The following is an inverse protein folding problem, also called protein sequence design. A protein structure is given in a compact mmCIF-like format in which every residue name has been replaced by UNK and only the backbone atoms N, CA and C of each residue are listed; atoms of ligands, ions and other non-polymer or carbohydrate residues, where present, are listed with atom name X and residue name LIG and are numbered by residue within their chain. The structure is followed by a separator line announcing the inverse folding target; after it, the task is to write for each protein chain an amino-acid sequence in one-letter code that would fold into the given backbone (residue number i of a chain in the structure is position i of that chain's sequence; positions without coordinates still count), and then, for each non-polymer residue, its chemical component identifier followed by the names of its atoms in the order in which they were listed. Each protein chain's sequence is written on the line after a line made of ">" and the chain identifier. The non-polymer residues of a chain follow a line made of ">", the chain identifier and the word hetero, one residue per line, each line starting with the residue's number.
data_IF_906855557526
#
_entry.id   IF_906855557526
#
_cell.length_a   1.000
_cell.length_b   1.000
_cell.length_c   1.000
_cell.angle_alpha   90.00
_cell.angle_beta   90.00
_cell.angle_gamma   90.00
#
_symmetry.space_group_name_H-M   'P 1'
#
loop_
_entity.id
_entity.type
_entity.pdbx_description
1 polymer ?
#
# COMPACT_ATOMS: atom_id res chain seq x y z
N UNK A 1 33.10 -10.50 -16.64
CA UNK A 1 32.80 -9.93 -15.82
C UNK A 1 33.51 -10.85 -15.05
N UNK A 2 33.66 -10.62 -13.65
CA UNK A 2 33.45 -12.23 -13.00
C UNK A 2 32.22 -11.87 -12.09
N UNK A 3 31.48 -12.80 -11.71
CA UNK A 3 30.33 -12.38 -11.34
C UNK A 3 30.56 -12.78 -10.09
N UNK A 4 31.83 -13.30 -9.27
CA UNK A 4 32.02 -13.65 -7.83
C UNK A 4 32.50 -12.17 -7.32
N UNK A 5 32.30 -10.97 -8.01
CA UNK A 5 32.38 -9.99 -6.86
C UNK A 5 31.22 -9.31 -7.15
N UNK A 6 29.88 -9.50 -7.29
CA UNK A 6 28.73 -9.04 -7.00
C UNK A 6 28.19 -10.06 -5.42
N UNK A 7 28.38 -9.79 -4.43
CA UNK A 7 27.88 -10.50 -3.88
C UNK A 7 26.57 -9.46 -3.15
N UNK A 8 25.67 -10.87 -4.03
CA UNK A 8 24.02 -10.45 -4.06
C UNK A 8 23.38 -10.25 -3.20
N UNK A 9 23.49 -11.31 -1.96
CA UNK A 9 22.95 -12.05 -0.23
C UNK A 9 23.52 -10.29 0.33
N UNK A 10 24.39 -9.65 0.25
CA UNK A 10 24.54 -8.18 1.02
C UNK A 10 24.06 -6.81 0.23
N UNK A 11 23.19 -7.22 -0.55
CA UNK A 11 22.36 -5.72 -1.14
C UNK A 11 21.02 -6.51 -0.96
N UNK A 12 20.72 -6.05 0.49
CA UNK A 12 19.18 -6.19 1.24
C UNK A 12 18.32 -5.18 -0.07
N UNK A 13 17.14 -6.15 -0.06
CA UNK A 13 15.88 -5.29 -1.23
C UNK A 13 15.80 -4.34 -0.66
N UNK A 14 15.68 -3.67 1.23
CA UNK A 14 15.51 -2.14 1.45
C UNK A 14 16.56 -1.12 0.81
N UNK A 15 17.69 -1.81 0.65
CA UNK A 15 18.50 -0.97 -0.36
C UNK A 15 17.85 -0.66 -2.22
N UNK A 16 17.50 -1.83 -2.64
CA UNK A 16 16.61 -1.75 -3.43
C UNK A 16 15.64 -0.56 -3.94
N UNK A 17 14.87 -0.84 -2.65
CA UNK A 17 13.87 0.33 -2.58
C UNK A 17 13.88 2.14 -2.35
N UNK A 18 15.41 2.22 -1.94
CA UNK A 18 15.76 3.31 -2.25
C UNK A 18 16.37 4.23 -3.50
N UNK A 19 16.74 3.14 -4.63
CA UNK A 19 17.14 3.65 -5.37
C UNK A 19 15.84 3.92 -6.34
N UNK A 20 16.12 4.78 -7.16
CA UNK A 20 14.83 5.29 -8.05
C UNK A 20 14.45 4.38 -9.81
N UNK A 21 13.29 3.55 -9.47
CA UNK A 21 12.74 2.82 -10.58
C UNK A 21 13.22 1.33 -10.08
N UNK A 22 12.52 0.69 -10.51
CA UNK A 22 12.53 -0.73 -10.53
C UNK A 22 13.94 -1.15 -11.52
N UNK A 23 14.70 -1.92 -11.56
CA UNK A 23 15.75 -2.52 -12.22
C UNK A 23 16.60 -1.59 -12.83
N UNK A 24 16.81 -0.48 -12.35
CA UNK A 24 18.40 0.53 -12.39
C UNK A 24 19.66 0.43 -12.16
N UNK A 25 19.67 -0.74 -10.80
CA UNK A 25 20.51 -1.78 -10.84
C UNK A 25 20.80 -3.56 -11.42
N UNK A 26 19.48 -3.94 -11.15
CA UNK A 26 18.88 -4.95 -11.24
C UNK A 26 17.83 -5.52 -12.24
N UNK A 27 18.05 -6.14 -13.59
CA UNK A 27 17.09 -6.25 -14.66
C UNK A 27 15.87 -7.18 -13.75
N UNK A 28 14.62 -6.12 -14.54
CA UNK A 28 13.32 -6.93 -14.06
C UNK A 28 13.24 -8.18 -13.75
N UNK A 29 13.70 -9.18 -14.89
CA UNK A 29 13.51 -10.77 -14.49
C UNK A 29 14.27 -10.73 -12.99
N UNK A 30 15.18 -10.09 -12.30
CA UNK A 30 16.01 -10.72 -11.20
C UNK A 30 14.78 -10.32 -10.52
N UNK A 31 14.31 -9.16 -9.96
CA UNK A 31 12.94 -9.00 -8.97
C UNK A 31 11.71 -9.55 -9.15
N UNK A 32 12.16 -10.68 -10.36
CA UNK A 32 10.90 -11.26 -10.37
C UNK A 32 11.03 -12.48 -9.85
N UNK A 33 12.35 -13.28 -10.20
CA UNK A 33 12.95 -14.40 -9.90
C UNK A 33 12.90 -14.53 -8.23
N UNK A 34 12.98 -13.40 -7.87
CA UNK A 34 13.12 -13.31 -6.41
C UNK A 34 11.99 -13.84 -5.68
N UNK A 35 10.73 -12.95 -6.42
CA UNK A 35 9.34 -12.41 -6.10
C UNK A 35 8.77 -13.96 -5.85
N UNK A 36 8.88 -14.50 -7.50
CA UNK A 36 8.91 -15.99 -7.67
C UNK A 36 8.88 -16.99 -6.69
N UNK A 37 10.25 -17.19 -6.13
CA UNK A 37 11.31 -17.68 -4.96
C UNK A 37 10.75 -17.58 -4.27
N UNK A 38 10.69 -16.32 -3.24
CA UNK A 38 9.73 -15.96 -1.93
C UNK A 38 8.59 -16.96 -2.01
N UNK A 39 7.23 -16.17 -2.97
CA UNK A 39 6.15 -16.99 -2.98
C UNK A 39 6.77 -17.88 -3.07
N UNK A 40 7.01 -19.12 -4.10
CA UNK A 40 7.14 -20.68 -3.59
C UNK A 40 7.63 -20.92 -2.02
N UNK A 41 8.71 -20.42 -1.56
CA UNK A 41 8.84 -20.73 -0.17
C UNK A 41 7.88 -20.58 0.84
N UNK A 42 7.16 -19.66 0.38
CA UNK A 42 6.07 -19.25 1.75
C UNK A 42 4.99 -20.27 1.74
N UNK A 43 4.52 -20.53 0.64
CA UNK A 43 3.33 -21.37 -0.22
C UNK A 43 3.51 -22.63 -0.08
N UNK A 44 4.57 -23.42 -0.43
CA UNK A 44 4.86 -24.64 -0.66
C UNK A 44 4.72 -25.32 0.86
N UNK A 45 3.73 -26.53 0.96
CA UNK A 45 3.47 -27.11 1.99
C UNK A 45 2.10 -26.17 3.47
N UNK A 46 1.98 -25.26 2.45
CA UNK A 46 0.80 -24.26 3.40
C UNK A 46 -0.54 -25.32 3.39
N UNK A 47 -1.10 -24.89 4.33
CA UNK A 47 -2.87 -25.29 4.24
C UNK A 47 -3.78 -24.50 3.85
N UNK A 48 -3.26 -23.05 4.45
CA UNK A 48 -3.89 -21.86 3.47
C UNK A 48 -2.85 -20.52 3.04
N UNK A 49 -3.16 -19.88 2.14
CA UNK A 49 -2.42 -19.04 1.54
C UNK A 49 -3.12 -17.68 1.43
N UNK A 50 -2.67 -16.44 2.22
CA UNK A 50 -3.14 -15.38 2.20
C UNK A 50 -2.72 -14.17 1.47
N UNK A 51 -3.34 -14.09 0.17
CA UNK A 51 -2.92 -12.67 -0.50
C UNK A 51 -2.92 -11.31 0.15
N UNK A 52 -2.76 -10.23 0.51
CA UNK A 52 -3.27 -9.27 1.00
C UNK A 52 -2.21 -7.93 0.77
N UNK A 53 -2.43 -6.68 1.09
CA UNK A 53 -1.93 -5.49 1.32
C UNK A 53 -1.15 -5.32 2.53
N UNK A 54 0.14 -4.70 1.97
CA UNK A 54 1.35 -4.69 3.71
C UNK A 54 0.91 -3.57 3.98
N UNK A 55 -0.45 -3.26 4.49
CA UNK A 55 -0.56 -2.01 5.39
C UNK A 55 -1.43 -2.43 6.85
N UNK A 56 -1.90 -1.60 7.67
CA UNK A 56 -2.78 -1.83 8.94
C UNK A 56 -3.52 -2.61 8.62
N UNK A 57 -4.79 -2.64 7.68
CA UNK A 57 -5.80 -3.30 7.19
C UNK A 57 -5.62 -4.45 6.81
N UNK A 58 -4.83 -5.00 5.75
CA UNK A 58 -4.49 -5.83 5.34
C UNK A 58 -4.33 -6.88 6.20
N UNK A 59 -2.85 -6.31 6.81
CA UNK A 59 -1.96 -7.16 7.65
C UNK A 59 -2.96 -7.64 9.21
N UNK A 60 -3.92 -6.46 9.68
CA UNK A 60 -4.96 -7.16 10.22
C UNK A 60 -5.67 -8.05 10.08
N UNK A 61 -6.27 -8.34 8.76
CA UNK A 61 -7.46 -9.31 8.41
C UNK A 61 -6.30 -10.68 8.38
N UNK A 62 -5.28 -10.31 8.38
CA UNK A 62 -4.13 -11.40 8.12
C UNK A 62 -3.89 -12.20 9.89
N UNK A 63 -3.99 -10.84 10.53
CA UNK A 63 -3.93 -11.40 12.08
C UNK A 63 -4.99 -12.38 12.44
N UNK A 64 -6.39 -12.03 11.80
CA UNK A 64 -7.59 -12.67 12.43
C UNK A 64 -7.98 -13.88 11.75
N UNK A 65 -7.40 -14.18 10.50
CA UNK A 65 -7.24 -15.12 9.76
C UNK A 65 -6.19 -16.05 10.65
N UNK A 66 -5.54 -15.73 10.22
CA UNK A 66 -4.37 -16.80 11.67
C UNK A 66 -4.88 -17.01 13.02
N UNK A 67 -5.73 -16.07 14.05
CA UNK A 67 -6.24 -16.88 14.93
C UNK A 67 -7.41 -17.92 14.32
N UNK A 68 -8.23 -17.37 13.74
CA UNK A 68 -9.26 -18.28 13.12
C UNK A 68 -8.83 -19.47 13.10
N UNK A 69 -7.38 -19.96 12.27
CA UNK A 69 -6.69 -20.87 12.00
C UNK A 69 -6.60 -21.70 12.63
N UNK A 70 -6.37 -21.50 14.29
CA UNK A 70 -4.54 -21.77 15.10
C UNK A 70 -3.52 -21.52 14.83
N UNK A 71 -2.76 -20.99 13.70
CA UNK A 71 -2.18 -20.32 13.38
C UNK A 71 -0.97 -19.36 13.44
N UNK A 72 -1.48 -18.87 14.85
CA UNK A 72 -0.92 -17.16 15.66
C UNK A 72 0.49 -17.59 15.59
N UNK A 73 1.31 -16.61 14.77
CA UNK A 73 3.12 -16.56 15.32
C UNK A 73 3.29 -16.50 16.62
N UNK A 74 4.56 -17.02 16.80
CA UNK A 74 4.73 -16.50 18.49
C UNK A 74 5.63 -14.99 17.93
N UNK A 75 5.73 -14.00 19.14
CA UNK A 75 5.76 -12.96 19.24
C UNK A 75 7.23 -12.60 19.62
N UNK A 76 7.22 -13.73 20.34
CA UNK A 76 8.68 -13.35 21.25
C UNK A 76 10.37 -13.05 20.44
N UNK A 77 10.61 -13.84 19.15
CA UNK A 77 11.47 -13.88 17.96
C UNK A 77 11.28 -12.05 17.89
N UNK A 78 10.12 -11.76 17.43
CA UNK A 78 10.16 -10.36 16.87
C UNK A 78 10.08 -9.12 17.98
N UNK A 79 9.93 -9.66 19.47
CA UNK A 79 10.33 -8.29 20.59
C UNK A 79 11.64 -8.45 20.96
N UNK A 80 12.21 -9.57 20.98
CA UNK A 80 13.50 -9.56 20.77
C UNK A 80 14.78 -9.07 20.25
N UNK A 81 14.55 -9.37 18.24
CA UNK A 81 14.82 -8.57 17.65
C UNK A 81 14.29 -6.78 17.81
N UNK A 82 13.28 -7.26 17.77
CA UNK A 82 12.68 -5.17 17.86
C UNK A 82 13.62 -4.77 18.96
N UNK A 83 14.04 -5.57 19.85
CA UNK A 83 14.85 -4.65 21.47
C UNK A 83 16.04 -4.22 20.93
N UNK A 84 16.53 -4.80 20.02
CA UNK A 84 17.47 -4.96 19.55
C UNK A 84 18.19 -3.51 18.65
N UNK A 85 17.15 -3.10 17.94
CA UNK A 85 16.90 -1.95 17.08
C UNK A 85 16.70 -0.47 17.66
N UNK A 86 16.08 -1.03 19.05
CA UNK A 86 15.45 0.37 19.75
C UNK A 86 17.21 0.78 20.96
N UNK A 87 18.27 -0.16 20.96
CA UNK A 87 19.53 0.04 21.64
C UNK A 87 20.17 1.28 21.50
N UNK A 88 20.25 1.86 22.52
CA UNK A 88 21.17 3.28 22.70
C UNK A 88 22.44 3.14 22.24
N UNK A 89 22.83 3.87 21.53
CA UNK A 89 24.38 4.04 21.16
C UNK A 89 25.75 3.59 22.32
N UNK A 90 24.81 3.60 23.13
CA UNK A 90 25.84 3.54 24.55
C UNK A 90 25.71 2.32 25.19
N UNK A 91 25.19 1.53 24.75
CA UNK A 91 24.81 0.10 24.73
C UNK A 91 25.89 -0.44 24.75
N UNK A 92 26.69 -2.05 25.11
CA UNK A 92 27.64 -2.70 24.45
C UNK A 92 26.95 -3.27 22.82
N UNK A 93 27.44 -2.75 21.77
CA UNK A 93 27.66 -3.63 20.87
C UNK A 93 27.57 -5.52 21.19
N UNK A 94 26.62 -6.58 20.75
CA UNK A 94 26.89 -7.66 20.76
C UNK A 94 28.03 -8.07 19.78
N UNK A 95 29.07 -8.99 20.05
CA UNK A 95 29.98 -9.60 19.22
C UNK A 95 29.24 -9.83 17.97
N UNK A 96 30.23 -10.05 16.59
CA UNK A 96 29.22 -10.05 15.45
C UNK A 96 29.05 -11.43 15.32
N UNK A 97 29.49 -12.27 15.75
CA UNK A 97 29.42 -13.75 16.03
C UNK A 97 27.94 -14.07 16.66
N UNK A 98 27.23 -13.47 17.66
CA UNK A 98 26.10 -13.67 18.76
C UNK A 98 25.24 -13.14 17.68
N UNK A 99 25.25 -11.74 16.60
CA UNK A 99 24.48 -11.20 15.89
C UNK A 99 23.74 -12.50 14.75
N UNK A 100 25.10 -13.04 14.54
CA UNK A 100 25.00 -14.42 13.50
C UNK A 100 24.32 -15.75 13.61
N UNK A 101 24.17 -15.29 14.93
CA UNK A 101 23.64 -16.89 16.01
C UNK A 101 21.74 -16.26 15.82
N UNK A 102 21.60 -15.08 16.34
CA UNK A 102 20.35 -14.60 16.56
C UNK A 102 19.94 -14.19 15.20
N UNK A 103 20.23 -14.33 13.70
CA UNK A 103 19.55 -14.02 12.73
C UNK A 103 19.81 -15.76 12.33
N UNK A 104 19.93 -16.53 12.63
CA UNK A 104 19.64 -18.01 11.97
C UNK A 104 19.15 -18.32 13.08
N UNK A 105 18.45 -17.69 14.44
CA UNK A 105 17.38 -18.25 14.89
C UNK A 105 16.44 -17.47 14.65
N UNK A 106 16.17 -16.21 13.89
CA UNK A 106 14.82 -15.71 13.15
C UNK A 106 14.92 -16.31 11.91
N UNK A 107 15.26 -17.02 11.48
CA UNK A 107 15.13 -17.85 10.15
C UNK A 107 14.32 -18.58 9.88
N UNK A 108 14.84 -19.53 11.65
CA UNK A 108 14.34 -21.05 11.88
C UNK A 108 12.79 -20.38 12.34
N UNK A 109 12.12 -19.62 12.81
CA UNK A 109 10.96 -19.21 12.82
C UNK A 109 10.19 -20.14 12.19
N UNK A 110 9.45 -20.93 13.06
CA UNK A 110 8.46 -22.19 13.11
C UNK A 110 7.55 -22.19 11.11
N UNK A 111 7.59 -22.21 10.69
CA UNK A 111 6.83 -22.49 9.05
C UNK A 111 5.71 -22.19 9.29
N UNK A 112 4.85 -21.11 9.65
CA UNK A 112 3.48 -21.00 9.45
C UNK A 112 2.62 -22.01 8.27
N UNK A 113 1.69 -23.00 9.21
CA UNK A 113 0.38 -23.33 8.15
C UNK A 113 0.00 -22.44 7.33
N UNK A 114 -0.28 -20.85 7.69
CA UNK A 114 -0.87 -19.88 7.03
C UNK A 114 0.35 -19.70 6.38
N UNK A 115 0.43 -19.37 5.36
CA UNK A 115 1.40 -18.45 4.10
C UNK A 115 0.74 -17.00 4.10
N UNK A 116 1.72 -16.25 3.84
CA UNK A 116 1.36 -14.73 3.99
C UNK A 116 2.09 -14.23 2.19
N UNK A 117 1.46 -13.64 1.52
CA UNK A 117 2.12 -13.00 0.23
C UNK A 117 1.35 -11.73 0.04
N UNK A 118 2.26 -10.93 0.32
CA UNK A 118 2.34 -9.29 0.40
C UNK A 118 2.13 -9.22 -1.08
N UNK A 119 0.93 -8.33 -1.07
CA UNK A 119 0.70 -7.68 -2.66
C UNK A 119 0.04 -6.07 -2.51
N UNK A 120 -0.01 -5.45 -3.34
CA UNK A 120 -0.49 -4.28 -3.73
C UNK A 120 -1.65 -4.14 -4.87
N UNK A 121 -2.37 -3.54 -5.36
CA UNK A 121 -3.37 -3.27 -6.20
C UNK A 121 -2.83 -3.83 -7.84
N UNK A 122 -1.61 -3.20 -8.01
CA UNK A 122 -0.91 -3.27 -9.54
C UNK A 122 -0.07 -4.32 -9.41
N UNK A 123 -0.24 -5.15 -8.49
CA UNK A 123 0.73 -6.47 -8.67
C UNK A 123 0.05 -7.75 -8.03
N UNK A 124 -1.33 -7.55 -7.90
CA UNK A 124 -2.37 -8.27 -7.43
C UNK A 124 -2.58 -9.59 -8.40
N UNK A 125 -2.62 -9.37 -9.71
CA UNK A 125 -2.34 -10.09 -10.81
C UNK A 125 -1.82 -11.26 -10.87
N UNK A 126 -0.33 -11.03 -10.95
CA UNK A 126 0.75 -11.96 -10.65
C UNK A 126 0.94 -12.44 -9.71
N UNK A 127 0.59 -11.63 -8.17
CA UNK A 127 0.77 -12.46 -7.07
C UNK A 127 -0.20 -13.64 -6.96
N UNK A 128 -1.22 -13.50 -7.59
CA UNK A 128 -2.35 -14.34 -7.46
C UNK A 128 -2.19 -15.67 -8.86
N UNK A 129 -1.27 -15.32 -9.46
CA UNK A 129 -0.62 -16.48 -10.70
C UNK A 129 0.47 -17.16 -9.60
N UNK A 130 1.25 -16.36 -9.36
CA UNK A 130 2.30 -16.93 -8.18
C UNK A 130 1.86 -18.11 -7.19
N UNK A 131 1.06 -17.43 -6.89
CA UNK A 131 0.07 -18.97 -5.75
C UNK A 131 -0.38 -19.52 -6.07
N UNK A 132 -0.96 -19.76 -7.71
CA UNK A 132 -1.41 -20.70 -8.19
C UNK A 132 -0.52 -21.92 -8.43
N UNK A 133 0.89 -21.31 -8.90
CA UNK A 133 1.70 -21.97 -9.48
C UNK A 133 2.12 -23.01 -8.49
N UNK A 134 2.36 -22.95 -7.10
CA UNK A 134 2.85 -23.43 -6.27
C UNK A 134 2.02 -24.20 -4.95
N UNK A 135 0.31 -23.19 -5.28
CA UNK A 135 -0.55 -23.57 -4.02
C UNK A 135 -0.81 -25.30 -3.87
N UNK A 136 -0.83 -25.59 -2.57
CA UNK A 136 -1.19 -27.41 -2.70
C UNK A 136 -2.74 -27.76 -2.94
N UNK A 137 -3.01 -28.49 -3.51
CA UNK A 137 -4.03 -29.28 -4.11
C UNK A 137 -4.82 -28.89 -2.50
N UNK A 138 -5.92 -28.31 -2.58
CA UNK A 138 -7.20 -28.55 -0.88
C UNK A 138 -6.22 -27.53 -0.33
N UNK A 139 -5.79 -26.84 -0.53
CA UNK A 139 -5.32 -25.54 0.38
C UNK A 139 -6.34 -24.40 0.26
N UNK A 140 -6.82 -23.56 1.05
CA UNK A 140 -7.23 -22.71 1.12
C UNK A 140 -6.96 -21.19 0.71
N UNK A 141 -7.32 -20.42 -0.05
CA UNK A 141 -7.06 -19.21 -0.44
C UNK A 141 -7.87 -17.84 0.22
N UNK A 142 -7.23 -17.17 0.97
CA UNK A 142 -7.74 -15.68 1.36
C UNK A 142 -7.39 -14.10 0.35
N UNK A 143 -7.84 -13.63 -0.06
CA UNK A 143 -7.59 -12.12 -0.60
C UNK A 143 -7.94 -11.08 0.30
N UNK A 144 -7.15 -10.47 0.82
CA UNK A 144 -7.57 -9.23 1.71
C UNK A 144 -6.95 -8.03 1.66
N UNK A 145 -7.95 -6.89 1.43
CA UNK A 145 -7.83 -5.17 1.39
C UNK A 145 -6.84 -4.87 -0.14
N UNK A 146 -7.50 -5.67 -0.94
CA UNK A 146 -6.82 -5.60 -2.89
C UNK A 146 -8.33 -5.49 -3.44
N UNK A 147 -8.50 -4.77 -4.12
CA UNK A 147 -9.69 -4.33 -5.32
C UNK A 147 -9.09 -3.90 -6.86
N UNK A 148 -8.93 -5.15 -7.32
CA UNK A 148 -8.80 -5.40 -8.92
C UNK A 148 -9.07 -4.00 -9.71
N UNK A 149 -8.36 -3.28 -10.10
CA UNK A 149 -8.82 -2.20 -11.56
C UNK A 149 -9.79 -2.94 -12.13
N UNK A 150 -9.90 -4.17 -12.95
CA UNK A 150 -10.51 -4.35 -13.69
C UNK A 150 -10.58 -6.51 -13.72
N UNK A 151 -11.49 -6.51 -14.38
CA UNK A 151 -11.57 -8.40 -14.65
C UNK A 151 -10.74 -9.02 -15.48
N UNK A 152 -9.62 -8.44 -16.59
CA UNK A 152 -8.36 -8.97 -17.39
C UNK A 152 -7.63 -8.85 -16.00
N UNK A 153 -7.34 -7.81 -14.95
CA UNK A 153 -6.41 -7.92 -14.33
C UNK A 153 -5.88 -9.37 -13.25
N UNK A 154 -7.41 -9.68 -13.42
CA UNK A 154 -6.97 -10.78 -12.81
C UNK A 154 -7.55 -12.14 -12.92
N UNK A 155 -8.68 -12.18 -14.12
CA UNK A 155 -9.09 -13.39 -14.94
C UNK A 155 -8.47 -15.21 -14.92
N UNK A 156 -6.93 -14.71 -15.39
CA UNK A 156 -6.24 -15.52 -15.61
C UNK A 156 -5.94 -16.14 -14.07
N UNK A 157 -5.50 -15.64 -13.06
CA UNK A 157 -5.17 -16.22 -11.74
C UNK A 157 -6.43 -16.45 -11.31
N UNK A 158 -7.77 -16.18 -11.08
CA UNK A 158 -8.71 -16.63 -10.80
C UNK A 158 -9.01 -17.94 -11.49
N UNK A 159 -8.49 -18.21 -12.81
CA UNK A 159 -9.05 -19.75 -13.74
C UNK A 159 -7.71 -20.31 -13.17
N UNK A 160 -6.74 -20.28 -12.80
CA UNK A 160 -5.99 -20.76 -12.50
C UNK A 160 -5.95 -21.47 -11.21
N UNK A 161 -6.19 -20.86 -10.04
CA UNK A 161 -6.62 -21.23 -8.87
C UNK A 161 -7.65 -21.88 -8.29
N UNK A 162 -8.72 -21.95 -9.22
CA UNK A 162 -10.09 -23.19 -9.40
C UNK A 162 -9.84 -24.06 -9.16
N UNK A 163 -8.52 -24.70 -9.88
CA UNK A 163 -8.17 -26.43 -9.63
C UNK A 163 -7.57 -26.80 -8.37
N UNK A 164 -6.53 -25.85 -8.08
CA UNK A 164 -6.01 -26.36 -7.23
C UNK A 164 -6.59 -25.89 -5.32
N UNK A 165 -7.22 -24.89 -5.88
CA UNK A 165 -7.71 -24.26 -3.53
C UNK A 165 -9.02 -25.18 -3.54
N UNK A 166 -8.78 -25.31 -2.53
CA UNK A 166 -10.24 -25.99 -1.57
C UNK A 166 -11.36 -24.67 -1.75
N UNK A 167 -11.21 -23.03 -1.08
CA UNK A 167 -11.88 -22.81 -1.41
C UNK A 167 -11.00 -21.09 -1.86
N UNK A 168 -12.23 -19.99 -2.52
CA UNK A 168 -11.12 -18.71 -3.04
C UNK A 168 -12.04 -17.59 -1.96
N UNK A 169 -11.71 -17.01 -1.00
CA UNK A 169 -12.77 -16.18 -0.31
C UNK A 169 -11.41 -14.97 -0.27
N UNK A 170 -12.65 -13.50 -0.43
CA UNK A 170 -12.18 -12.63 -0.55
C UNK A 170 -12.77 -11.56 0.43
N UNK A 171 -12.37 -11.03 1.34
CA UNK A 171 -12.37 -9.88 2.26
C UNK A 171 -11.74 -8.31 2.18
N UNK A 172 -12.81 -7.24 1.35
CA UNK A 172 -12.52 -6.39 1.26
C UNK A 172 -13.42 -5.19 1.24
N UNK A 173 -12.88 -3.56 1.30
CA UNK A 173 -13.85 -2.66 1.68
C UNK A 173 -14.05 -1.49 0.25
N UNK A 174 -13.39 -1.50 -0.43
CA UNK A 174 -12.75 -0.67 -1.70
C UNK A 174 -14.29 -0.26 -2.39
N UNK A 175 -14.48 0.76 -3.25
CA UNK A 175 -15.30 0.31 -4.28
C UNK A 175 -15.11 -0.22 -5.55
N UNK A 176 -16.05 -1.08 -5.49
CA UNK A 176 -15.86 -2.40 -6.37
C UNK A 176 -16.76 -2.14 -7.77
N UNK A 177 -16.45 -2.27 -8.88
CA UNK A 177 -16.86 -1.59 -10.24
C UNK A 177 -18.20 -3.35 -9.96
N UNK A 178 -19.13 -3.24 -10.05
CA UNK A 178 -20.52 -3.76 -10.43
C UNK A 178 -19.66 -4.76 -11.07
N UNK A 179 -18.94 -5.00 -12.66
CA UNK A 179 -19.17 -5.91 -13.37
C UNK A 179 -17.85 -6.31 -13.11
N UNK A 180 -17.23 -5.83 -12.17
CA UNK A 180 -15.69 -6.65 -11.90
C UNK A 180 -16.14 -7.42 -10.51
N UNK A 181 -16.43 -7.52 -9.56
CA UNK A 181 -17.23 -8.16 -8.64
C UNK A 181 -18.52 -8.85 -9.52
N UNK A 182 -18.90 -9.14 -9.89
CA UNK A 182 -19.98 -10.21 -10.50
C UNK A 182 -18.95 -11.35 -10.87
N UNK A 183 -18.19 -10.92 -12.53
CA UNK A 183 -17.14 -11.94 -12.66
C UNK A 183 -16.36 -12.37 -11.66
N UNK A 184 -16.02 -11.61 -10.77
CA UNK A 184 -15.15 -12.36 -9.62
C UNK A 184 -15.49 -13.32 -8.62
N UNK A 185 -17.53 -13.08 -8.53
CA UNK A 185 -18.04 -14.08 -7.77
C UNK A 185 -18.54 -15.31 -8.65
N UNK A 186 -18.42 -15.29 -10.18
CA UNK A 186 -18.52 -15.86 -11.17
C UNK A 186 -17.30 -17.02 -11.63
N UNK A 187 -16.55 -16.75 -11.27
CA UNK A 187 -15.22 -17.30 -10.96
C UNK A 187 -15.13 -18.35 -9.97
N UNK A 188 -16.12 -18.38 -8.65
CA UNK A 188 -16.38 -19.40 -7.58
C UNK A 188 -15.78 -18.81 -6.36
N UNK A 189 -15.81 -16.88 -6.54
CA UNK A 189 -14.85 -16.53 -5.30
C UNK A 189 -16.14 -15.98 -4.36
N UNK A 190 -15.72 -16.53 -3.06
CA UNK A 190 -16.43 -16.23 -2.19
C UNK A 190 -16.30 -14.88 -1.42
N UNK A 191 -16.55 -13.51 -2.41
CA UNK A 191 -16.57 -12.37 -2.33
C UNK A 191 -17.19 -11.04 -1.42
N UNK A 192 -16.77 -10.84 -0.63
CA UNK A 192 -17.91 -10.22 0.98
C UNK A 192 -17.06 -8.95 0.68
N UNK A 193 -17.76 -7.69 0.44
CA UNK A 193 -17.24 -6.05 0.23
C UNK A 193 -18.01 -5.92 1.48
N UNK A 194 -17.25 -4.64 2.46
CA UNK A 194 -18.05 -3.75 3.00
C UNK A 194 -18.43 -2.78 2.25
N UNK A 195 -18.63 -1.89 3.26
CA UNK A 195 -19.15 -0.52 3.32
C UNK A 195 -18.00 0.28 3.32
N UNK A 196 -17.41 0.95 2.24
CA UNK A 196 -16.09 1.38 2.46
C UNK A 196 -16.24 2.92 3.00
N UNK A 197 -17.55 3.33 3.69
CA UNK A 197 -17.33 4.87 4.59
C UNK A 197 -17.88 3.99 5.84
N UNK A 198 -18.11 3.06 6.22
CA UNK A 198 -18.24 2.70 7.58
C UNK A 198 -17.23 1.21 7.83
N UNK A 199 -16.81 0.70 7.00
CA UNK A 199 -15.96 -0.44 7.62
C UNK A 199 -14.67 -0.51 7.03
N UNK A 200 -13.71 -0.97 7.46
CA UNK A 200 -12.02 -1.71 6.95
C UNK A 200 -12.05 -2.78 6.18
N UNK A 201 -11.43 -3.45 5.88
CA UNK A 201 -10.88 -5.00 4.95
C UNK A 201 -10.75 -5.98 6.67
N UNK A 202 -10.43 -5.50 7.89
CA UNK A 202 -10.37 -5.83 9.37
C UNK A 202 -11.65 -5.96 9.88
N UNK A 203 -12.93 -5.08 9.89
CA UNK A 203 -14.02 -5.02 9.89
C UNK A 203 -14.57 -6.53 9.46
N UNK A 204 -14.44 -6.30 8.04
CA UNK A 204 -14.93 -7.15 6.84
C UNK A 204 -14.54 -8.86 7.66
N UNK A 205 -13.33 -8.56 7.83
CA UNK A 205 -13.03 -10.00 7.89
C UNK A 205 -13.36 -10.58 9.63
N UNK A 206 -13.49 -9.85 10.46
CA UNK A 206 -13.75 -10.23 11.93
C UNK A 206 -15.70 -10.88 11.85
N UNK A 207 -16.38 -10.13 11.21
CA UNK A 207 -17.45 -10.33 11.10
C UNK A 207 -17.80 -11.32 10.18
N UNK A 208 -17.10 -11.95 9.06
CA UNK A 208 -17.03 -12.81 8.15
C UNK A 208 -16.69 -14.45 8.35
N UNK A 209 -15.58 -13.88 9.63
CA UNK A 209 -15.10 -15.53 9.97
C UNK A 209 -15.85 -15.87 11.21
N UNK A 210 -16.02 -17.32 10.58
CA UNK A 210 -16.98 -18.41 11.86
C UNK A 210 -16.06 -18.36 12.83
N UNK A 211 -15.75 -17.58 14.12
CA UNK A 211 -14.67 -17.71 15.10
C UNK A 211 -15.26 -16.76 15.86
N UNK A 212 -15.27 -16.93 17.08
CA UNK A 212 -15.42 -16.40 18.37
C UNK A 212 -14.57 -15.41 18.99
N UNK A 213 -14.17 -13.94 18.21
CA UNK A 213 -12.56 -13.73 18.67
C UNK A 213 -12.77 -12.95 19.78
N UNK A 214 -11.59 -13.18 20.27
CA UNK A 214 -11.42 -11.94 21.63
C UNK A 214 -11.51 -10.87 21.82
N UNK A 215 -11.78 -9.73 22.42
CA UNK A 215 -11.88 -8.23 22.56
C UNK A 215 -10.81 -7.87 22.31
N UNK A 216 -9.55 -7.77 22.18
CA UNK A 216 -8.67 -7.49 21.70
C UNK A 216 -8.39 -7.39 20.03
N UNK A 217 -9.21 -8.37 19.09
CA UNK A 217 -9.66 -8.18 17.80
C UNK A 217 -10.16 -7.67 17.10
N UNK A 218 -11.63 -7.51 18.36
CA UNK A 218 -12.44 -6.50 17.88
C UNK A 218 -12.24 -4.78 18.03
N UNK A 219 -11.11 -4.48 19.42
CA UNK A 219 -10.47 -2.73 19.38
C UNK A 219 -9.41 -2.95 18.34
N UNK A 220 -9.05 -4.05 17.76
CA UNK A 220 -7.94 -4.18 16.58
C UNK A 220 -8.58 -3.24 15.41
N UNK A 221 -10.11 -4.05 15.21
CA UNK A 221 -10.57 -3.85 13.54
C UNK A 221 -11.04 -2.23 13.63
N UNK A 222 -11.47 -1.86 15.19
CA UNK A 222 -11.73 -0.27 15.06
C UNK A 222 -10.86 0.10 15.37
N UNK A 223 -9.60 0.45 15.54
CA UNK A 223 -8.35 1.11 15.82
C UNK A 223 -8.30 1.23 14.54
N UNK A 224 -7.85 -0.09 13.64
CA UNK A 224 -7.55 0.35 12.31
C UNK A 224 -8.75 1.34 11.37
N UNK A 225 -9.84 0.68 11.04
CA UNK A 225 -10.67 1.51 10.76
C UNK A 225 -10.62 2.93 10.65
N UNK A 226 -10.22 3.49 11.91
CA UNK A 226 -10.15 5.22 12.43
C UNK A 226 -8.79 5.47 11.52
N UNK A 227 -7.65 4.64 11.02
CA UNK A 227 -6.96 5.38 10.27
C UNK A 227 -7.26 5.24 8.57
N UNK A 228 -7.45 4.07 8.78
CA UNK A 228 -8.14 3.41 7.15
C UNK A 228 -9.25 4.79 6.62
N UNK A 229 -9.75 4.81 7.18
CA UNK A 229 -10.91 5.75 6.88
C UNK A 229 -11.21 7.40 7.19
N UNK A 230 -9.64 7.55 7.35
CA UNK A 230 -9.04 8.66 7.95
C UNK A 230 -9.73 9.71 8.98
N UNK A 231 -10.57 8.93 10.57
CA UNK A 231 -11.11 9.76 11.24
C UNK A 231 -10.34 10.21 11.85
N UNK A 232 -9.19 9.52 12.50
CA UNK A 232 -7.93 10.38 13.25
C UNK A 232 -8.49 10.31 14.73
N UNK A 233 -9.83 10.01 15.23
CA UNK A 233 -10.25 10.09 16.27
C UNK A 233 -9.30 8.89 17.33
N UNK A 234 -8.52 7.72 17.26
CA UNK A 234 -7.99 7.11 18.12
C UNK A 234 -6.49 7.64 18.12
N UNK A 235 -5.72 8.02 19.02
CA UNK A 235 -4.41 7.69 18.69
C UNK A 235 -3.40 6.89 17.98
N UNK A 236 -3.74 5.63 18.58
CA UNK A 236 -3.15 4.52 18.11
C UNK A 236 -3.22 3.70 16.98
N UNK A 237 -4.02 4.73 16.36
CA UNK A 237 -4.44 4.44 15.09
C UNK A 237 -3.60 4.91 14.08
N UNK A 238 -2.97 5.97 14.36
CA UNK A 238 -1.91 6.47 13.86
C UNK A 238 -0.44 5.08 14.12
N UNK A 239 -0.41 4.83 15.08
CA UNK A 239 0.59 3.62 15.88
C UNK A 239 1.08 2.38 15.08
N UNK A 240 -0.73 2.20 14.67
CA UNK A 240 -0.91 0.94 13.81
C UNK A 240 0.02 0.88 12.40
N UNK A 241 -0.89 2.19 11.73
CA UNK A 241 -0.26 2.05 10.63
C UNK A 241 1.52 2.69 10.60
N UNK A 242 1.76 3.58 11.06
CA UNK A 242 3.46 3.62 11.23
C UNK A 242 4.15 2.50 11.28
N UNK A 243 3.61 1.46 12.24
CA UNK A 243 4.25 0.23 12.78
C UNK A 243 3.88 -0.83 11.31
N UNK A 244 3.02 -1.10 10.55
CA UNK A 244 2.67 -1.76 9.51
C UNK A 244 3.65 -0.94 8.23
N UNK A 245 3.87 0.44 7.98
CA UNK A 245 4.97 0.70 7.32
C UNK A 245 6.60 0.25 7.42
N UNK A 246 6.98 0.23 8.68
CA UNK A 246 8.52 0.08 9.45
C UNK A 246 8.77 -1.57 9.54
N UNK A 247 7.72 -2.29 10.25
CA UNK A 247 8.17 -3.71 10.74
C UNK A 247 8.06 -4.82 9.01
N UNK A 248 8.32 -5.87 9.27
CA UNK A 248 8.29 -6.86 8.54
C UNK A 248 6.56 -6.99 8.29
N UNK A 249 5.46 -7.44 7.62
CA UNK A 249 4.21 -8.15 7.20
C UNK A 249 4.08 -9.16 8.61
N UNK A 250 5.20 -10.07 9.03
CA UNK A 250 4.86 -11.22 9.40
C UNK A 250 5.55 -10.64 11.11
N UNK A 251 6.31 -9.61 11.21
CA UNK A 251 6.54 -9.02 12.35
C UNK A 251 5.46 -8.36 13.01
N UNK A 252 4.67 -7.67 11.97
CA UNK A 252 3.14 -6.83 12.39
C UNK A 252 1.97 -7.36 12.85
N UNK A 253 2.05 -8.84 11.89
CA UNK A 253 0.76 -9.90 12.23
C UNK A 253 0.90 -10.19 13.73
N UNK A 254 2.48 -10.65 13.56
CA UNK A 254 2.82 -11.38 15.09
C UNK A 254 2.45 -10.48 16.52
N UNK A 255 2.85 -9.76 16.25
CA UNK A 255 2.62 -8.41 17.62
C UNK A 255 1.41 -8.01 17.28
N UNK A 256 0.37 -8.13 16.28
CA UNK A 256 -1.09 -7.05 16.39
C UNK A 256 -1.81 -8.65 17.01
N UNK A 257 -1.56 -9.28 16.32
CA UNK A 257 -2.34 -11.37 16.88
C UNK A 257 -2.26 -11.43 18.11
N UNK A 258 -0.45 -10.74 18.78
CA UNK A 258 -0.49 -10.83 20.25
C UNK A 258 -1.29 -9.99 21.10
N UNK A 259 -1.03 -8.79 20.73
CA UNK A 259 -1.56 -7.61 21.44
C UNK A 259 -2.83 -6.46 21.03
N UNK A 260 -3.09 -6.88 19.86
CA UNK A 260 -4.31 -6.16 19.50
C UNK A 260 -3.89 -4.67 19.34
N UNK A 261 -4.50 -3.39 19.48
CA UNK A 261 -4.36 -2.38 19.36
C UNK A 261 -3.40 -1.63 20.24
N UNK A 262 -3.05 -2.20 21.34
CA UNK A 262 -2.43 -2.06 22.08
C UNK A 262 -1.17 -1.96 22.22
N UNK A 263 -0.19 -1.39 21.13
CA UNK A 263 1.21 -1.93 20.99
C UNK A 263 1.94 -1.87 22.44
N UNK A 264 3.41 -2.98 22.15
CA UNK A 264 4.08 -3.22 23.75
C UNK A 264 4.94 -2.31 23.23
N UNK A 265 5.41 -1.88 24.77
CA UNK A 265 6.60 -0.24 25.01
C UNK A 265 7.61 -0.30 23.66
N UNK A 266 7.75 -1.38 23.84
CA UNK A 266 9.52 -1.73 22.56
C UNK A 266 8.60 -1.09 21.18
N UNK A 267 7.90 -1.55 20.85
CA UNK A 267 7.08 -1.02 19.68
C UNK A 267 7.21 0.60 19.62
N UNK A 268 6.24 1.10 20.42
CA UNK A 268 5.56 2.35 20.35
C UNK A 268 6.99 3.34 20.73
N UNK A 269 8.33 3.00 21.70
CA UNK A 269 9.66 3.23 21.48
C UNK A 269 10.36 3.26 19.86
N UNK A 270 10.24 1.99 19.06
CA UNK A 270 10.91 1.68 17.89
C UNK A 270 10.04 3.22 17.29
N UNK A 271 8.53 2.88 17.02
CA UNK A 271 8.07 4.00 16.31
C UNK A 271 8.36 5.34 16.74
N UNK A 272 8.71 5.66 17.12
CA UNK A 272 9.08 7.36 18.50
C UNK A 272 10.18 7.56 17.21
N UNK A 273 11.30 6.55 17.60
CA UNK A 273 12.83 6.68 16.97
C UNK A 273 12.06 6.63 15.34
N UNK A 274 11.60 5.84 15.06
CA UNK A 274 11.42 6.33 13.35
C UNK A 274 10.50 7.46 12.80
N UNK A 275 9.72 8.26 14.12
CA UNK A 275 9.05 9.44 13.67
C UNK A 275 9.54 10.30 13.20
N UNK A 276 10.88 10.68 14.26
CA UNK A 276 11.82 11.60 13.77
C UNK A 276 12.13 12.07 12.58
N UNK A 277 12.30 10.97 11.70
CA UNK A 277 12.81 11.16 10.01
C UNK A 277 11.93 11.42 9.37
N UNK A 278 10.90 10.58 9.91
CA UNK A 278 9.01 10.69 8.86
C UNK A 278 8.97 12.54 9.02
N UNK A 279 8.79 12.69 10.38
CA UNK A 279 8.33 14.14 10.75
C UNK A 279 9.47 15.33 9.97
N UNK A 280 10.89 15.03 9.65
CA UNK A 280 11.36 15.86 9.51
C UNK A 280 11.67 16.10 7.72
N UNK A 281 11.33 14.61 7.29
CA UNK A 281 10.58 14.17 5.78
C UNK A 281 9.20 15.45 5.30
N UNK A 282 8.71 14.99 6.40
CA UNK A 282 7.35 15.77 5.67
C UNK A 282 7.71 17.15 6.00
N UNK A 283 7.97 18.21 7.28
CA UNK A 283 8.16 19.31 7.22
C UNK A 283 9.14 19.99 6.02
N UNK A 284 9.99 19.12 5.61
CA UNK A 284 10.98 19.23 3.98
C UNK A 284 10.15 19.33 2.89
N UNK A 285 9.03 18.53 2.76
CA UNK A 285 8.41 18.54 1.60
C UNK A 285 6.78 19.59 1.76
N UNK A 286 6.26 19.88 3.00
CA UNK A 286 5.76 20.95 3.10
C UNK A 286 6.89 22.52 2.84
N UNK A 287 7.82 22.84 3.59
CA UNK A 287 8.68 23.53 2.89
C UNK A 287 9.19 24.10 1.70
N UNK A 288 8.70 23.29 0.41
CA UNK A 288 8.97 23.35 -0.24
C UNK A 288 7.73 23.01 -1.02
N UNK A 289 6.85 23.03 -1.22
CA UNK A 289 5.19 23.95 -1.65
C UNK A 289 5.27 24.49 -2.38
N UNK A 290 5.34 24.62 -3.68
CA UNK A 290 4.70 26.40 -4.35
C UNK A 290 3.11 25.92 -4.76
N UNK A 291 2.40 26.94 -4.46
CA UNK A 291 0.92 26.90 -4.69
C UNK A 291 0.72 27.67 -6.15
N UNK A 292 0.13 26.74 -6.59
CA UNK A 292 -0.03 27.69 -8.18
C UNK A 292 -1.37 27.17 -8.59
N UNK A 293 -1.97 28.44 -9.00
CA UNK A 293 -3.51 29.28 -9.20
C UNK A 293 -3.60 27.93 -10.89
N UNK A 294 -4.69 27.64 -11.29
CA UNK A 294 -5.10 26.54 -12.42
C UNK A 294 -6.05 26.67 -12.46
N UNK A 295 -6.89 27.26 -13.48
CA UNK A 295 -8.19 27.67 -13.33
C UNK A 295 -9.04 27.96 -12.09
N UNK A 296 -9.61 27.20 -11.35
CA UNK A 296 -10.50 27.84 -10.07
C UNK A 296 -9.88 26.81 -8.94
N UNK A 297 -8.45 26.54 -9.43
CA UNK A 297 -8.22 25.90 -7.96
C UNK A 297 -6.94 26.08 -7.82
N UNK A 298 -6.49 25.86 -6.49
CA UNK A 298 -5.05 26.07 -5.91
C UNK A 298 -4.48 24.77 -5.97
N UNK A 299 -3.27 24.31 -6.80
CA UNK A 299 -2.39 23.58 -6.58
C UNK A 299 -1.32 23.93 -5.56
N UNK A 300 -1.16 22.73 -4.59
CA UNK A 300 0.11 22.40 -3.87
C UNK A 300 1.17 21.38 -4.41
N UNK A 301 1.90 22.00 -5.11
CA UNK A 301 3.13 21.23 -5.41
C UNK A 301 4.58 20.80 -5.15
N UNK A 302 4.86 20.02 -4.44
CA UNK A 302 6.21 19.34 -3.58
C UNK A 302 6.99 18.26 -4.41
N UNK A 303 7.84 18.46 -3.74
CA UNK A 303 8.89 16.89 -4.15
C UNK A 303 9.72 16.07 -2.65
N UNK A 304 9.26 15.17 -2.78
CA UNK A 304 10.20 14.56 -1.61
C UNK A 304 9.93 12.92 -1.51
N UNK A 305 10.57 11.98 -0.73
CA UNK A 305 10.13 11.32 -0.07
C UNK A 305 9.94 10.95 1.28
N UNK A 306 8.28 11.22 1.31
CA UNK A 306 7.57 11.35 2.46
C UNK A 306 5.81 10.76 2.55
N UNK A 307 5.37 10.99 3.93
CA UNK A 307 4.31 10.28 3.74
C UNK A 307 3.36 11.50 2.53
N UNK A 308 2.65 11.08 2.16
CA UNK A 308 1.63 11.40 0.71
C UNK A 308 0.51 11.87 1.59
N UNK A 309 -0.34 11.09 2.23
CA UNK A 309 -1.11 11.65 2.65
C UNK A 309 -1.39 12.52 3.56
N UNK A 310 -0.01 12.49 4.77
CA UNK A 310 -0.09 13.66 6.10
C UNK A 310 0.70 14.82 4.84
N UNK A 311 1.39 14.79 3.92
CA UNK A 311 2.03 15.91 3.40
C UNK A 311 0.70 17.03 2.55
N UNK A 312 -0.60 15.67 1.79
CA UNK A 312 -1.30 16.34 1.37
C UNK A 312 -2.12 17.08 2.12
N UNK A 313 -2.67 16.68 3.44
CA UNK A 313 -3.31 17.42 4.46
C UNK A 313 -2.95 18.66 5.18
N UNK A 314 -1.59 18.38 4.99
CA UNK A 314 -0.57 19.81 5.26
C UNK A 314 -0.80 21.06 4.26
N UNK A 315 -0.85 20.48 3.01
CA UNK A 315 -0.92 21.34 2.10
C UNK A 315 -2.63 21.70 2.03
N UNK A 316 -3.68 20.99 1.98
CA UNK A 316 -4.86 21.30 2.57
C UNK A 316 -4.92 22.45 3.05
N UNK A 317 -4.55 22.18 4.48
CA UNK A 317 -4.86 23.48 5.43
C UNK A 317 -3.95 24.64 5.38
N UNK A 318 -3.33 24.42 4.34
CA UNK A 318 -2.50 25.81 3.69
C UNK A 318 -3.45 26.04 2.78
N UNK A 319 -4.51 25.77 2.40
CA UNK A 319 -5.42 26.33 1.00
C UNK A 319 -5.19 25.66 -0.28
N UNK A 320 -4.77 24.71 0.01
CA UNK A 320 -4.98 23.74 -1.83
C UNK A 320 -5.85 23.05 -1.45
N UNK A 321 -6.74 23.00 -2.91
CA UNK A 321 -7.46 22.37 -3.49
C UNK A 321 -7.31 20.94 -4.25
N UNK A 322 -6.29 20.88 -4.39
CA UNK A 322 -5.38 20.00 -4.54
C UNK A 322 -4.12 19.52 -4.27
N UNK A 323 -3.56 18.90 -4.05
CA UNK A 323 -1.75 18.83 -3.62
C UNK A 323 -1.07 18.04 -4.85
N UNK A 324 -0.07 17.48 -4.98
CA UNK A 324 0.80 16.73 -6.37
C UNK A 324 2.20 16.57 -5.44
N UNK A 325 2.48 15.60 -4.93
CA UNK A 325 3.78 14.71 -4.46
C UNK A 325 4.45 14.34 -5.14
N UNK A 326 5.67 14.98 -5.98
CA UNK A 326 6.39 14.06 -6.99
C UNK A 326 7.43 13.34 -6.63
N UNK A 327 7.77 12.32 -6.38
CA UNK A 327 8.46 10.94 -6.22
C UNK A 327 10.07 11.20 -6.11
N UNK A 328 11.31 10.52 -6.29
CA UNK A 328 12.50 10.75 -6.62
C UNK A 328 12.68 9.81 -8.05
N UNK A 329 11.39 8.48 -7.64
CA UNK A 329 11.38 7.63 -8.68
C UNK A 329 10.97 7.71 -10.11
N UNK A 330 10.16 9.16 -10.29
CA UNK A 330 9.57 10.29 -11.04
C UNK A 330 8.14 9.68 -11.05
N UNK A 331 7.92 9.26 -10.22
CA UNK A 331 5.69 8.75 -9.97
C UNK A 331 5.61 10.22 -9.43
N UNK A 332 4.40 10.76 -9.38
CA UNK A 332 3.57 11.58 -8.20
C UNK A 332 2.62 10.73 -7.98
N UNK A 333 2.14 11.39 -6.40
CA UNK A 333 0.42 11.19 -6.28
C UNK A 333 -0.05 12.50 -6.04
N UNK A 334 -1.38 12.64 -6.56
CA UNK A 334 -2.50 13.07 -6.45
C UNK A 334 -3.17 12.76 -5.44
N UNK A 335 -3.61 14.13 -4.89
CA UNK A 335 -4.94 14.36 -3.73
C UNK A 335 -5.47 15.38 -3.81
N UNK A 336 -6.60 15.18 -4.04
CA UNK A 336 -7.75 16.27 -3.80
C UNK A 336 -8.31 16.76 -2.50
N UNK A 337 -9.19 17.71 -2.85
CA UNK A 337 -10.45 18.07 -1.46
C UNK A 337 -11.69 17.76 -2.42
N UNK A 338 -12.90 18.33 -1.07
CA UNK A 338 -14.11 18.30 -1.18
C UNK A 338 -14.29 19.77 -2.73
N UNK A 339 -13.67 20.22 -3.05
CA UNK A 339 -13.63 21.27 -3.96
C UNK A 339 -12.44 20.78 -5.58
N UNK A 340 -12.46 19.53 -5.14
CA UNK A 340 -11.32 18.85 -6.23
C UNK A 340 -11.52 17.19 -6.15
N UNK A 341 -11.83 17.13 -6.99
CA UNK A 341 -12.36 15.85 -7.34
C UNK A 341 -12.42 14.87 -8.90
N UNK A 342 -11.18 15.75 -9.13
CA UNK A 342 -10.41 15.44 -11.15
C UNK A 342 -9.24 14.31 -10.68
N UNK A 343 -8.57 14.14 -9.63
CA UNK A 343 -6.99 13.83 -9.45
C UNK A 343 -6.97 12.46 -11.00
N UNK A 344 -8.16 11.44 -10.46
CA UNK A 344 -8.02 10.65 -11.76
C UNK A 344 -7.47 10.83 -13.15
N UNK A 345 -8.47 12.06 -13.45
CA UNK A 345 -8.21 12.90 -14.74
C UNK A 345 -7.38 13.27 -15.13
N UNK A 346 -6.68 14.03 -14.23
CA UNK A 346 -5.23 14.68 -14.15
C UNK A 346 -4.50 13.59 -14.51
N UNK A 347 -4.24 12.36 -13.85
CA UNK A 347 -3.44 11.36 -13.77
C UNK A 347 -3.25 10.27 -14.75
N UNK A 348 -4.97 10.06 -15.47
CA UNK A 348 -5.02 9.63 -16.88
C UNK A 348 -4.37 10.64 -18.20
N UNK A 349 -3.79 11.40 -17.98
CA UNK A 349 -3.14 12.34 -19.14
C UNK A 349 -1.72 12.12 -18.89
N UNK A 350 -1.13 11.50 -17.71
CA UNK A 350 0.14 11.42 -17.51
C UNK A 350 0.36 10.34 -17.36
N UNK A 351 -0.39 9.29 -18.08
CA UNK A 351 0.16 7.83 -17.84
C UNK A 351 0.02 7.28 -16.45
N UNK A 352 -0.83 7.36 -16.20
CA UNK A 352 -1.68 6.96 -14.66
C UNK A 352 -3.13 6.95 -14.62
N UNK A 353 -3.55 6.77 -13.38
CA UNK A 353 -5.05 6.48 -13.10
C UNK A 353 -5.31 6.79 -11.65
N UNK A 354 -6.72 5.98 -10.93
CA UNK A 354 -7.00 5.80 -9.57
C UNK A 354 -8.37 6.48 -9.19
N UNK A 355 -8.70 7.26 -8.37
CA UNK A 355 -10.08 7.92 -7.63
C UNK A 355 -10.01 9.07 -8.01
N UNK A 356 -11.27 10.07 -7.36
CA UNK A 356 -11.43 11.36 -7.82
C UNK A 356 -10.51 12.43 -7.03
N UNK A 357 -10.27 11.67 -5.96
CA UNK A 357 -10.09 12.64 -4.70
C UNK A 357 -8.41 12.14 -4.46
N UNK A 358 -8.01 10.56 -5.04
CA UNK A 358 -6.80 10.24 -4.88
C UNK A 358 -5.82 9.55 -6.20
N UNK A 359 -5.17 9.47 -6.69
CA UNK A 359 -4.52 9.12 -7.83
C UNK A 359 -2.88 9.10 -8.05
N UNK A 360 -2.52 8.65 -8.54
CA UNK A 360 -0.93 8.24 -8.96
C UNK A 360 -0.64 8.00 -10.78
N UNK A 361 0.69 9.01 -11.10
CA UNK A 361 0.95 9.15 -12.26
C UNK A 361 2.45 8.71 -12.12
N UNK A 362 2.96 8.33 -13.65
CA UNK A 362 4.30 8.25 -13.99
C UNK A 362 4.63 8.97 -14.73
N UNK A 363 4.48 10.03 -15.01
CA UNK A 363 4.97 10.53 -16.64
C UNK A 363 5.88 10.20 -17.39
N UNK A 364 5.77 9.60 -18.88
CA UNK A 364 7.35 8.53 -19.60
C UNK A 364 7.54 9.70 -20.22
N UNK A 365 9.01 10.40 -19.28
CA UNK A 365 9.78 11.43 -19.57
C UNK A 365 11.04 10.85 -19.25
N UNK A 366 11.58 9.94 -18.97
CA UNK A 366 12.51 9.21 -18.78
C UNK A 366 13.53 8.33 -19.30
N UNK A 367 14.36 8.26 -20.19
CA UNK A 367 14.98 7.52 -21.67
C UNK A 367 15.98 7.10 -20.65
N UNK A 368 16.72 7.48 -20.07
CA UNK A 368 18.29 7.07 -19.38
C UNK A 368 18.32 7.86 -18.11
N UNK A 369 19.62 7.22 -17.64
CA UNK A 369 20.28 7.79 -15.87
C UNK A 369 20.37 9.09 -16.18
N UNK A 370 20.56 9.75 -17.05
CA UNK A 370 20.96 11.00 -17.15
C UNK A 370 19.62 12.21 -16.44
N UNK A 371 18.42 11.51 -17.34
CA UNK A 371 16.93 12.06 -17.21
C UNK A 371 16.41 11.91 -15.55
N UNK A 372 17.48 11.01 -14.99
CA UNK A 372 16.84 10.28 -13.44
C UNK A 372 17.66 11.47 -12.58
N UNK A 373 19.32 11.84 -12.52
CA UNK A 373 19.32 12.49 -12.07
C UNK A 373 19.58 13.82 -12.27
N UNK A 374 18.69 14.70 -13.48
CA UNK A 374 18.48 15.50 -13.57
C UNK A 374 16.85 15.96 -12.98
N UNK A 375 16.33 14.86 -12.93
CA UNK A 375 14.85 14.57 -12.02
C UNK A 375 15.24 15.09 -10.68
N UNK A 376 16.41 14.82 -10.13
CA UNK A 376 16.84 14.48 -8.77
C UNK A 376 17.67 15.93 -7.91
N UNK A 377 18.36 16.32 -9.42
CA UNK A 377 19.09 17.61 -9.26
C UNK A 377 18.03 18.83 -9.35
N UNK A 378 16.80 18.50 -9.93
CA UNK A 378 15.69 19.89 -10.15
C UNK A 378 14.72 19.69 -9.15
N UNK A 379 14.58 18.55 -8.27
CA UNK A 379 13.40 18.35 -7.38
C UNK A 379 12.09 18.28 -8.25
N UNK A 380 12.50 17.54 -9.45
CA UNK A 380 11.10 17.32 -10.40
C UNK A 380 10.86 18.19 -10.98
N UNK A 381 11.39 18.97 -11.36
CA UNK A 381 10.80 20.50 -12.03
C UNK A 381 10.28 20.23 -13.43
N UNK A 382 10.58 19.03 -13.75
CA UNK A 382 9.64 18.43 -15.44
C UNK A 382 8.80 17.81 -15.42
N UNK A 383 8.51 16.74 -13.76
CA UNK A 383 7.54 15.95 -13.45
C UNK A 383 6.22 17.35 -13.45
N UNK A 384 7.04 17.97 -12.46
CA UNK A 384 5.98 18.99 -11.76
C UNK A 384 5.07 19.91 -12.98
N UNK A 385 5.83 20.62 -14.04
CA UNK A 385 5.28 20.89 -15.48
C UNK A 385 4.51 20.46 -15.82
N UNK A 386 4.76 18.74 -16.37
CA UNK A 386 3.93 18.21 -17.43
C UNK A 386 2.56 17.82 -16.47
N UNK A 387 2.54 17.54 -15.04
CA UNK A 387 1.24 17.18 -14.33
C UNK A 387 0.69 18.43 -14.04
N UNK A 388 1.25 20.15 -14.09
CA UNK A 388 0.42 20.97 -13.93
C UNK A 388 -0.21 21.67 -15.11
N UNK A 389 0.39 21.20 -16.30
CA UNK A 389 -0.32 20.94 -17.83
C UNK A 389 -1.13 20.26 -18.20
N UNK A 390 -1.30 19.08 -17.55
CA UNK A 390 -2.48 18.01 -17.48
C UNK A 390 -3.55 18.82 -16.36
N UNK A 391 -3.54 19.52 -15.27
CA UNK A 391 -4.36 20.47 -14.75
C UNK A 391 -4.99 21.30 -15.61
N UNK A 392 -3.88 21.82 -15.89
CA UNK A 392 -4.36 22.78 -17.06
C UNK A 392 -5.10 22.77 -17.78
N UNK A 393 -5.09 21.35 -18.63
CA UNK A 393 -6.70 20.99 -19.68
C UNK A 393 -7.69 20.60 -18.99
N UNK A 394 -7.65 19.87 -17.37
CA UNK A 394 -8.61 19.40 -16.81
C UNK A 394 -9.13 20.76 -16.67
N UNK A 395 -8.75 21.90 -16.37
CA UNK A 395 -9.15 23.14 -16.17
C UNK A 395 -10.11 23.58 -16.98
N UNK A 396 -9.91 23.72 -18.50
CA UNK A 396 -10.52 24.18 -19.55
C UNK A 396 -11.56 23.19 -20.16
N UNK A 397 -11.42 22.15 -19.49
CA UNK A 397 -12.57 21.20 -19.93
C UNK A 397 -14.29 21.13 -18.89
N UNK A 398 -13.65 21.44 -17.83
CA UNK A 398 -14.55 21.47 -16.58
C UNK A 398 -15.00 23.25 -16.85
N UNK A 399 -14.35 24.07 -17.03
CA UNK A 399 -14.82 25.05 -17.88
C UNK A 399 -15.88 25.26 -19.27
N UNK A 400 -15.44 24.22 -20.38
CA UNK A 400 -16.44 23.78 -21.29
C UNK A 400 -17.63 23.30 -20.89
N UNK A 401 -17.61 22.36 -19.88
CA UNK A 401 -18.76 21.76 -19.17
C UNK A 401 -19.55 22.62 -18.65
N UNK A 402 -19.55 23.25 -17.72
CA UNK A 402 -19.80 23.91 -17.35
C UNK A 402 -20.54 25.45 -18.33
N UNK A 403 -19.75 25.52 -18.98
CA UNK A 403 -20.48 26.59 -20.19
C UNK A 403 -21.62 25.84 -21.01
N UNK A 404 -21.22 24.61 -21.09
CA UNK A 404 -22.33 23.59 -21.66
C UNK A 404 -23.56 23.64 -21.23
N UNK A 405 -23.61 23.27 -19.82
CA UNK A 405 -24.46 23.07 -18.93
C UNK A 405 -25.27 24.05 -18.50
N UNK A 406 -24.75 25.47 -18.43
CA UNK A 406 -25.56 26.66 -18.67
C UNK A 406 -26.33 27.37 -19.75
N UNK A 407 -25.59 26.70 -21.25
CA UNK A 407 -26.77 26.68 -22.31
C UNK A 407 -27.52 26.34 -22.14
N UNK A 408 -27.70 25.00 -21.79
CA UNK A 408 -29.04 23.61 -21.66
C UNK A 408 -29.69 24.06 -20.86
N UNK A 409 -29.43 24.79 -19.95
CA UNK A 409 -30.25 24.69 -18.55
C UNK A 409 -31.34 26.51 -19.43
N UNK A 410 -30.98 27.02 -20.03
CA UNK A 410 -31.25 28.59 -21.09
C UNK A 410 -32.14 28.26 -21.68
N UNK A 411 -32.39 26.86 -22.77
CA UNK A 411 -32.89 26.76 -23.61
C UNK A 411 -33.88 26.34 -23.17
N UNK A 412 -33.94 25.33 -21.90
CA UNK A 412 -35.05 24.82 -21.56
C UNK A 412 -35.76 25.80 -21.18
N UNK A 413 -35.43 26.94 -20.38
CA UNK A 413 -36.28 27.88 -19.64
C UNK A 413 -37.33 28.20 -21.13
N UNK A 414 -36.96 28.44 -22.30
CA UNK A 414 -37.58 29.45 -23.69
C UNK A 414 -38.79 28.11 -24.08
N UNK A 415 -38.45 26.81 -23.46
CA UNK A 415 -39.39 25.60 -24.24
C UNK A 415 -40.84 25.81 -23.48
N UNK A 416 -40.59 26.40 -22.32
CA UNK A 416 -41.89 26.23 -21.22
C UNK A 416 -43.01 27.81 -21.57
N UNK A 417 -42.97 28.54 -22.26
CA UNK A 417 -43.27 30.02 -22.77
C UNK A 417 -44.05 29.71 -23.80
#
# INVERSE_FOLDING_TARGET
>A
MDDSLIDTDALSLSRKSRLPGKGFFYPDSLDEEYADERTREAVEGADAVIVADADADGLGSVALIREARDAALDVAPFETDLAARVRDEDDPVPDAAEEAEETEAAEEAEESPVALVAAGPHSLGEALDRVAAYLEPGADVYVCDLCPDSTEAVAAALESLASPAASVRWFDHHQWDDEVAAAVREAGVDLVVGDSEEECTTDVALRSLDYDFDERFTELARVTRDHDLWLNEDPRSKDLADYAYWSSPEEYVAVVGAYGADLPGAVTEYIDYRRVEKEHLIERAVDRAEFTQVGGWTVGVTYGRCSQNEVADALREQGADASVVVKPAGSASLRGSETFERCHEVAGLVNGGGHPKAAGCKPDIYDDMLDYAHHWTTEGATTKRVILAAFERVAEQAEAEAEAEAEADDEGIDTER
#
